data_IF_665474135619
#
_entry.id   IF_665474135619
#
_cell.length_a   1.000
_cell.length_b   1.000
_cell.length_c   1.000
_cell.angle_alpha   90.00
_cell.angle_beta   90.00
_cell.angle_gamma   90.00
#
_symmetry.space_group_name_H-M   'P 1'
#
loop_
_entity.id
_entity.type
_entity.pdbx_description
1 polymer ?
#
# COMPACT_ATOMS: atom_id res chain seq x y z
N UNK A 1 -1.78 -2.85 19.17
CA UNK A 1 -2.74 -2.30 18.14
C UNK A 1 -2.84 -3.47 16.91
N UNK A 2 -3.95 -3.19 16.50
CA UNK A 2 -4.13 -4.25 15.14
C UNK A 2 -4.02 -3.04 13.99
N UNK A 3 -3.26 -3.20 12.69
CA UNK A 3 -3.06 -2.50 11.59
C UNK A 3 -3.30 -3.18 10.62
N UNK A 4 -4.31 -3.00 9.47
CA UNK A 4 -4.59 -3.50 8.68
C UNK A 4 -4.33 -2.81 7.08
N UNK A 5 -3.36 -3.17 5.92
CA UNK A 5 -3.23 -2.88 5.07
C UNK A 5 -3.83 -3.64 3.82
N UNK A 6 -4.23 -2.58 3.08
CA UNK A 6 -5.62 -2.94 2.02
C UNK A 6 -4.38 -2.26 0.60
N UNK A 7 -4.32 -2.71 -0.80
CA UNK A 7 -3.65 -2.09 -1.43
C UNK A 7 -4.27 -2.22 -2.91
N UNK A 8 -3.77 -1.85 -3.79
CA UNK A 8 -3.84 -1.95 -5.39
C UNK A 8 -5.55 -2.14 -5.83
N UNK A 9 -6.93 -1.50 -5.11
CA UNK A 9 -8.30 -1.76 -4.90
C UNK A 9 -8.59 -1.71 -6.29
N UNK A 10 -8.10 -0.94 -7.48
CA UNK A 10 -8.39 -0.49 -9.06
C UNK A 10 -10.10 -0.56 -8.97
N UNK A 11 -10.56 0.41 -8.44
CA UNK A 11 -12.00 0.68 -8.81
C UNK A 11 -12.46 0.91 -9.72
N UNK A 12 -13.43 0.38 -10.55
CA UNK A 12 -13.64 1.38 -11.94
C UNK A 12 -15.21 1.90 -11.16
N UNK A 13 -15.61 2.88 -12.75
CA UNK A 13 -17.27 3.01 -12.67
C UNK A 13 -18.41 2.21 -12.51
N UNK A 14 -19.83 2.20 -11.95
CA UNK A 14 -20.71 1.15 -11.75
C UNK A 14 -20.77 0.72 -13.01
N UNK A 15 -20.78 -0.81 -13.45
CA UNK A 15 -20.78 -1.07 -15.00
C UNK A 15 -19.61 -1.16 -15.74
N UNK A 16 -18.61 -0.29 -15.09
CA UNK A 16 -17.78 -0.56 -15.73
C UNK A 16 -16.71 -2.33 -15.98
N UNK A 17 -16.44 -2.75 -16.93
CA UNK A 17 -15.57 -3.66 -16.92
C UNK A 17 -13.83 -3.68 -16.58
N UNK A 18 -14.01 -4.02 -15.73
CA UNK A 18 -12.32 -3.52 -15.25
C UNK A 18 -11.51 -5.33 -15.35
N UNK A 19 -11.48 -5.64 -16.66
CA UNK A 19 -10.72 -6.80 -16.73
C UNK A 19 -11.53 -8.01 -16.33
N UNK A 20 -13.00 -7.81 -16.18
CA UNK A 20 -14.02 -9.07 -15.90
C UNK A 20 -13.73 -9.20 -14.48
N UNK A 21 -13.15 -8.14 -13.41
CA UNK A 21 -13.69 -8.55 -12.18
C UNK A 21 -14.45 -7.22 -11.64
N UNK A 22 -15.11 -7.64 -11.05
CA UNK A 22 -16.05 -7.07 -9.88
C UNK A 22 -15.41 -6.24 -9.13
N UNK A 23 -14.75 -5.26 -8.90
CA UNK A 23 -13.86 -4.34 -8.29
C UNK A 23 -14.81 -3.46 -6.97
N UNK A 24 -15.46 -3.28 -7.21
CA UNK A 24 -16.76 -2.38 -6.26
C UNK A 24 -16.93 -3.83 -5.21
N UNK A 25 -17.59 -4.83 -5.75
CA UNK A 25 -18.69 -5.94 -5.39
C UNK A 25 -16.77 -6.65 -4.13
N UNK A 26 -15.69 -6.45 -4.67
CA UNK A 26 -14.74 -7.17 -4.10
C UNK A 26 -13.99 -5.69 -3.10
N UNK A 27 -14.41 -4.68 -3.25
CA UNK A 27 -13.96 -3.69 -2.36
C UNK A 27 -15.11 -3.45 -0.95
N UNK A 28 -16.28 -3.52 -1.16
CA UNK A 28 -17.13 -4.10 -0.05
C UNK A 28 -16.95 -5.20 0.59
N UNK A 29 -17.04 -6.16 0.00
CA UNK A 29 -17.05 -7.26 1.23
C UNK A 29 -15.20 -7.60 1.56
N UNK A 30 -14.10 -7.09 0.93
CA UNK A 30 -13.09 -6.85 1.91
C UNK A 30 -13.22 -5.98 2.80
N UNK A 31 -13.49 -4.82 3.03
CA UNK A 31 -14.24 -3.26 4.18
C UNK A 31 -14.67 -4.25 4.84
N UNK A 32 -15.90 -4.96 4.65
CA UNK A 32 -16.47 -5.99 5.46
C UNK A 32 -15.90 -7.16 6.51
N UNK A 33 -15.16 -7.77 5.90
CA UNK A 33 -13.79 -8.47 6.87
C UNK A 33 -13.26 -7.78 7.09
N UNK A 34 -12.36 -7.05 7.24
CA UNK A 34 -11.62 -5.82 7.58
C UNK A 34 -12.74 -5.82 8.70
N UNK A 35 -13.70 -5.08 8.68
CA UNK A 35 -14.28 -4.57 10.12
C UNK A 35 -14.72 -5.64 11.24
N UNK A 36 -14.68 -6.84 10.54
CA UNK A 36 -14.76 -8.34 11.59
C UNK A 36 -13.56 -8.25 12.46
N UNK A 37 -12.57 -7.87 11.91
CA UNK A 37 -11.07 -7.79 12.81
C UNK A 37 -10.81 -7.03 13.96
N UNK A 38 -11.83 -5.71 13.45
CA UNK A 38 -11.78 -4.82 14.58
C UNK A 38 -10.37 -3.88 14.76
N UNK A 39 -9.66 -3.45 13.89
CA UNK A 39 -8.43 -3.15 13.48
C UNK A 39 -8.86 -1.19 14.28
N UNK A 40 -7.16 -0.77 14.82
CA UNK A 40 -7.35 0.28 15.10
C UNK A 40 -6.95 1.33 13.92
N UNK A 41 -6.19 0.64 13.01
CA UNK A 41 -5.58 1.55 11.88
C UNK A 41 -5.91 0.70 10.68
N UNK A 42 -6.74 1.05 9.02
CA UNK A 42 -6.32 0.63 8.21
C UNK A 42 -5.90 1.87 7.11
N UNK A 43 -4.86 0.99 6.83
CA UNK A 43 -3.90 1.50 5.81
C UNK A 43 -4.02 0.93 4.02
N UNK A 44 -4.79 1.78 3.78
CA UNK A 44 -4.78 1.96 1.90
C UNK A 44 -3.31 2.29 1.49
N UNK A 45 -2.75 1.39 0.80
CA UNK A 45 -1.37 1.61 0.23
C UNK A 45 -1.58 1.74 -1.16
N UNK A 46 -2.17 2.65 -1.88
CA UNK A 46 -2.30 3.68 -3.34
C UNK A 46 -3.49 2.60 -3.99
N UNK A 47 -3.71 2.48 -5.73
CA UNK A 47 -3.75 2.31 -6.14
C UNK A 47 -5.47 2.08 -6.63
N UNK A 48 -5.96 3.21 -6.18
CA UNK A 48 -7.60 3.23 -5.47
C UNK A 48 -8.45 3.34 -7.29
N UNK A 49 -8.18 3.77 -7.70
CA UNK A 49 -8.56 3.75 -9.05
C UNK A 49 -7.59 2.52 -9.98
N UNK A 50 -9.05 2.36 -11.12
CA UNK A 50 -8.51 1.60 -11.87
C UNK A 50 -7.30 1.71 -13.15
N UNK A 51 -7.91 3.13 -13.82
CA UNK A 51 -7.05 3.46 -15.06
C UNK A 51 -6.66 4.80 -14.48
N UNK A 52 -7.40 5.61 -14.26
CA UNK A 52 -6.87 7.02 -13.97
C UNK A 52 -7.49 7.81 -13.20
N UNK A 53 -7.09 8.47 -12.43
CA UNK A 53 -7.99 9.01 -10.85
C UNK A 53 -9.33 9.91 -11.46
N UNK A 54 -10.04 9.46 -11.03
CA UNK A 54 -11.55 10.43 -11.08
C UNK A 54 -12.52 10.86 -9.35
N UNK A 55 -12.77 11.46 -9.54
CA UNK A 55 -13.28 12.44 -8.07
C UNK A 55 -14.50 11.56 -7.42
N UNK A 56 -15.45 10.77 -8.57
CA UNK A 56 -16.65 9.91 -8.48
C UNK A 56 -16.39 8.67 -7.63
N UNK A 57 -14.79 8.18 -7.62
CA UNK A 57 -14.41 7.13 -7.46
C UNK A 57 -13.67 7.66 -5.93
N UNK A 58 -13.50 8.28 -5.86
CA UNK A 58 -12.81 8.63 -3.98
C UNK A 58 -13.86 9.45 -3.58
N UNK A 59 -15.14 10.18 -4.17
CA UNK A 59 -16.41 10.92 -3.14
C UNK A 59 -17.27 9.10 -2.75
N UNK A 60 -17.00 8.21 -3.81
CA UNK A 60 -17.52 6.93 -3.50
C UNK A 60 -17.09 5.87 -2.40
N UNK A 61 -15.40 6.12 -2.31
CA UNK A 61 -15.01 5.38 -1.27
C UNK A 61 -14.58 6.47 0.06
N UNK A 62 -14.83 7.67 -0.09
CA UNK A 62 -15.06 8.45 1.41
C UNK A 62 -16.45 8.12 1.68
N UNK A 63 -17.74 7.99 1.04
CA UNK A 63 -18.62 7.71 1.77
C UNK A 63 -18.91 6.13 2.80
N UNK A 64 -18.06 5.38 1.98
CA UNK A 64 -18.02 4.11 2.59
C UNK A 64 -16.73 4.14 4.33
N UNK A 65 -15.52 4.89 3.86
CA UNK A 65 -14.39 4.95 4.66
C UNK A 65 -15.15 5.60 6.21
N UNK A 66 -15.92 6.83 5.78
CA UNK A 66 -16.32 7.57 6.86
C UNK A 66 -17.00 6.91 7.59
N UNK A 67 -17.75 5.58 7.50
CA UNK A 67 -18.52 5.35 8.74
C UNK A 67 -18.01 4.38 9.41
N UNK A 68 -16.77 3.80 8.99
CA UNK A 68 -15.48 2.77 9.98
C UNK A 68 -15.67 3.17 11.05
N UNK A 69 -15.65 2.38 12.35
CA UNK A 69 -15.36 3.03 13.49
C UNK A 69 -13.68 2.70 14.37
N UNK A 70 -12.69 2.73 13.21
CA UNK A 70 -11.07 2.98 12.99
C UNK A 70 -10.65 3.97 12.29
N UNK A 71 -9.46 4.48 12.62
CA UNK A 71 -8.69 5.35 11.71
C UNK A 71 -8.37 4.96 10.31
N UNK A 72 -8.39 5.88 9.12
CA UNK A 72 -8.29 5.51 8.31
C UNK A 72 -6.79 6.00 7.65
N UNK A 73 -5.86 5.67 7.02
CA UNK A 73 -4.62 6.58 6.08
C UNK A 73 -4.69 5.89 4.61
N UNK A 74 -4.26 6.96 3.87
CA UNK A 74 -4.58 6.63 2.38
C UNK A 74 -3.41 7.20 1.92
N UNK A 75 -2.22 6.64 1.39
CA UNK A 75 -1.52 6.83 0.61
C UNK A 75 -1.62 6.81 -0.98
N UNK A 76 -1.20 7.37 -2.18
CA UNK A 76 -1.31 6.99 -3.61
C UNK A 76 -0.78 6.09 -4.28
N UNK A 77 -1.32 5.63 -4.86
CA UNK A 77 -0.37 4.47 -6.14
C UNK A 77 -0.04 5.33 -7.34
N UNK A 78 0.46 4.86 -8.75
CA UNK A 78 0.28 5.22 -9.68
C UNK A 78 -0.83 5.41 -10.69
N UNK A 79 -2.05 4.62 -10.08
CA UNK A 79 -3.36 4.90 -10.44
C UNK A 79 -4.11 6.21 -9.54
N UNK A 80 -3.70 6.96 -8.96
CA UNK A 80 -4.06 7.66 -8.40
C UNK A 80 -3.55 8.88 -8.23
N UNK A 81 -4.60 10.37 -8.15
CA UNK A 81 -4.12 11.87 -7.84
C UNK A 81 -3.74 11.90 -6.24
N UNK A 82 -3.43 11.97 -5.92
CA UNK A 82 -2.95 12.85 -4.65
C UNK A 82 -3.98 13.86 -4.06
N UNK A 83 -4.26 15.28 -5.49
CA UNK A 83 -5.15 15.97 -4.78
C UNK A 83 -6.62 15.93 -5.06
N UNK A 84 -6.93 14.65 -5.24
CA UNK A 84 -7.96 13.99 -5.19
C UNK A 84 -8.52 13.40 -3.99
N UNK A 85 -7.67 12.45 -3.48
CA UNK A 85 -7.63 11.92 -2.41
C UNK A 85 -8.60 12.82 -1.28
N UNK A 86 -9.45 12.55 -0.46
CA UNK A 86 -9.85 13.42 0.89
C UNK A 86 -8.99 13.32 1.83
N UNK A 87 -8.64 14.97 1.73
CA UNK A 87 -7.20 14.98 2.89
C UNK A 87 -8.08 14.77 4.24
N UNK A 88 -8.68 14.17 4.75
CA UNK A 88 -8.99 13.51 6.16
C UNK A 88 -8.26 12.21 6.55
N UNK A 89 -8.08 11.61 5.12
CA UNK A 89 -7.21 9.98 5.19
C UNK A 89 -6.08 10.43 4.81
N UNK A 90 -5.45 11.59 4.07
CA UNK A 90 -4.06 11.88 3.78
C UNK A 90 -3.05 11.51 4.98
N UNK A 91 -1.54 11.73 4.86
CA UNK A 91 -0.97 12.04 5.89
C UNK A 91 -0.78 13.69 5.49
N UNK A 92 -0.65 14.38 7.08
CA UNK A 92 -0.69 15.80 7.03
C UNK A 92 0.33 16.57 6.84
N UNK A 93 1.21 15.92 6.20
CA UNK A 93 2.28 16.74 5.59
C UNK A 93 2.70 17.04 4.03
N UNK A 94 2.69 18.16 3.66
CA UNK A 94 2.81 18.33 1.75
C UNK A 94 4.03 19.05 2.13
N UNK A 95 4.64 18.64 0.87
CA UNK A 95 6.07 19.75 0.34
C UNK A 95 5.81 20.09 -1.18
N UNK A 96 6.12 20.78 -1.13
CA UNK A 96 6.13 22.25 -2.68
C UNK A 96 5.57 21.03 -3.98
N UNK A 97 6.18 19.91 -3.78
CA UNK A 97 5.63 19.07 -4.94
C UNK A 97 4.37 18.25 -4.64
N UNK A 98 3.63 18.57 -3.90
CA UNK A 98 2.11 17.57 -3.73
C UNK A 98 2.35 16.54 -3.19
N UNK A 99 3.67 16.07 -2.68
CA UNK A 99 3.99 14.66 -2.06
C UNK A 99 3.28 14.88 -0.54
N UNK A 100 2.94 13.63 -0.41
CA UNK A 100 2.16 13.68 0.98
C UNK A 100 2.69 12.40 1.93
N UNK A 101 3.75 13.06 2.66
CA UNK A 101 4.22 11.50 3.54
C UNK A 101 4.51 12.56 5.33
N UNK A 102 4.25 11.59 6.06
CA UNK A 102 3.98 11.65 7.22
C UNK A 102 4.96 10.38 8.27
N UNK A 103 4.77 10.75 9.61
CA UNK A 103 6.11 10.10 10.45
C UNK A 103 4.86 9.98 12.01
N UNK A 104 4.38 9.14 12.43
CA UNK A 104 3.09 8.85 13.55
C UNK A 104 4.12 8.44 14.37
N UNK A 105 4.29 8.73 15.37
CA UNK A 105 5.26 8.04 16.39
C UNK A 105 4.14 7.38 17.43
N UNK A 106 4.16 6.21 17.91
CA UNK A 106 3.69 4.81 18.85
C UNK A 106 4.24 4.58 20.06
N UNK A 107 4.18 5.36 21.05
CA UNK A 107 5.35 5.33 21.99
C UNK A 107 4.92 4.00 22.85
N UNK A 108 3.30 3.60 22.95
CA UNK A 108 3.31 2.82 23.62
C UNK A 108 3.53 0.97 23.07
N UNK A 109 4.17 1.27 21.55
CA UNK A 109 4.24 -0.36 20.96
C UNK A 109 5.79 0.01 20.71
N UNK A 110 6.66 1.16 21.26
CA UNK A 110 8.08 1.86 20.79
C UNK A 110 8.05 1.45 19.16
N UNK A 111 7.79 2.46 18.56
CA UNK A 111 7.48 2.06 16.97
C UNK A 111 7.27 3.57 16.59
N UNK A 112 7.80 4.15 15.33
CA UNK A 112 7.41 4.77 14.35
C UNK A 112 6.62 4.12 12.78
N UNK A 113 5.57 4.65 12.73
CA UNK A 113 4.77 4.58 11.20
C UNK A 113 5.32 5.46 10.65
N UNK A 114 5.91 5.30 8.90
CA UNK A 114 6.41 6.32 8.37
C UNK A 114 5.56 5.72 7.22
N UNK A 115 4.36 6.80 6.40
CA UNK A 115 4.38 7.19 5.16
C UNK A 115 4.86 8.18 4.43
N UNK A 116 4.47 7.02 2.99
CA UNK A 116 5.60 7.70 2.04
C UNK A 116 4.51 7.55 1.20
N UNK A 117 4.67 8.75 -0.04
CA UNK A 117 4.26 9.04 -1.61
C UNK A 117 5.07 8.54 -2.09
N UNK A 118 4.68 7.04 -3.39
CA UNK A 118 5.48 7.16 -4.15
C UNK A 118 4.98 7.05 -5.67
N UNK A 119 3.28 7.60 -5.62
CA UNK A 119 2.53 7.81 -6.52
C UNK A 119 3.22 8.00 -8.40
N UNK A 120 4.25 8.77 -8.39
CA UNK A 120 5.12 9.05 -9.46
C UNK A 120 6.09 7.54 -9.83
N UNK A 121 6.06 6.99 -8.82
CA UNK A 121 6.98 5.59 -9.22
C UNK A 121 8.35 6.17 -8.67
N UNK A 122 8.40 7.36 -8.45
CA UNK A 122 9.26 7.86 -7.31
C UNK A 122 9.14 9.12 -6.48
N UNK A 123 10.31 9.55 -5.64
CA UNK A 123 10.11 10.48 -4.32
C UNK A 123 11.36 11.54 -5.05
N UNK A 124 10.57 12.70 -4.36
CA UNK A 124 11.44 14.23 -4.30
C UNK A 124 12.44 14.04 -3.52
N UNK A 125 12.84 15.05 -3.23
CA UNK A 125 14.24 15.53 -2.59
C UNK A 125 14.19 15.94 -0.76
N UNK A 126 12.96 16.34 -0.66
CA UNK A 126 12.56 16.88 0.21
C UNK A 126 11.62 15.67 0.98
N UNK A 127 11.19 14.45 0.56
CA UNK A 127 10.50 13.33 0.95
C UNK A 127 11.72 12.25 1.23
N UNK A 128 13.21 12.41 0.82
CA UNK A 128 14.22 11.81 0.96
C UNK A 128 14.81 11.99 1.70
N UNK A 129 14.97 13.51 2.11
CA UNK A 129 15.65 14.28 3.39
C UNK A 129 15.10 13.64 4.28
N UNK A 130 13.73 13.83 4.65
CA UNK A 130 12.73 13.60 5.69
C UNK A 130 13.17 12.06 5.96
N UNK A 131 13.09 10.94 4.72
CA UNK A 131 13.13 9.75 5.33
C UNK A 131 14.40 9.21 5.74
N UNK A 132 15.90 9.69 5.35
CA UNK A 132 17.09 10.03 5.88
C UNK A 132 17.11 10.75 7.68
N UNK A 133 16.47 11.72 7.40
CA UNK A 133 16.63 11.65 9.02
C UNK A 133 15.56 10.98 10.08
N UNK A 134 14.64 10.80 9.52
CA UNK A 134 14.05 9.63 10.33
C UNK A 134 14.65 8.59 10.58
N UNK A 135 15.13 7.64 10.02
CA UNK A 135 16.05 6.66 9.95
C UNK A 135 17.31 6.63 10.73
N UNK A 136 17.95 7.60 10.41
CA UNK A 136 19.31 7.98 11.04
C UNK A 136 19.09 8.33 12.69
N UNK A 137 17.80 8.88 13.04
CA UNK A 137 17.97 9.43 14.27
C UNK A 137 16.95 7.93 15.25
N UNK A 138 16.51 6.77 14.27
CA UNK A 138 15.83 6.22 14.78
C UNK A 138 16.49 5.31 15.68
N UNK A 139 15.49 5.18 17.26
CA UNK A 139 16.10 4.42 17.97
C UNK A 139 15.08 3.30 18.32
N UNK A 140 14.32 2.93 17.47
CA UNK A 140 13.25 1.85 17.46
C UNK A 140 12.42 1.31 16.51
N UNK A 141 11.49 0.38 16.87
CA UNK A 141 11.05 0.44 15.54
C UNK A 141 10.84 0.79 14.40
N UNK A 142 10.71 0.85 13.34
CA UNK A 142 10.31 1.49 12.08
C UNK A 142 9.53 0.86 11.34
N UNK A 143 8.31 1.23 10.87
CA UNK A 143 7.60 0.27 10.06
C UNK A 143 6.96 2.01 8.67
N UNK A 144 7.23 1.33 7.37
CA UNK A 144 7.15 2.47 6.81
C UNK A 144 6.24 1.87 5.61
N UNK A 145 5.07 2.73 5.52
CA UNK A 145 3.74 2.41 4.50
C UNK A 145 4.46 2.82 3.26
N UNK A 146 4.11 2.17 1.78
CA UNK A 146 4.82 2.85 0.02
C UNK A 146 4.05 1.87 -0.62
N UNK A 147 3.64 2.58 -1.49
CA UNK A 147 2.76 1.78 -2.70
C UNK A 147 3.97 1.17 -3.84
N UNK A 148 4.75 1.29 -4.05
CA UNK A 148 5.93 1.06 -4.79
C UNK A 148 7.25 -0.08 -3.66
N UNK A 149 7.18 -1.26 -4.45
CA UNK A 149 8.29 -2.08 -3.67
C UNK A 149 10.32 -1.25 -3.96
N UNK A 150 10.61 -0.47 -2.99
CA UNK A 150 12.24 -0.29 -3.30
C UNK A 150 13.12 -0.93 -3.57
N UNK A 151 12.92 -2.27 -3.71
CA UNK A 151 13.61 -3.42 -4.09
C UNK A 151 12.76 -4.21 -5.47
N UNK A 152 14.12 -5.03 -6.40
CA UNK A 152 13.52 -6.14 -6.97
C UNK A 152 12.93 -6.86 -6.15
N UNK A 153 11.79 -7.85 -7.01
CA UNK A 153 11.40 -8.77 -6.12
C UNK A 153 11.10 -10.30 -6.47
N UNK A 154 11.48 -10.03 -7.93
CA UNK A 154 12.12 -11.50 -8.45
C UNK A 154 10.74 -11.96 -9.15
N UNK A 155 9.84 -10.82 -9.66
CA UNK A 155 8.46 -10.27 -9.92
C UNK A 155 8.60 -10.24 -11.70
N UNK A 156 8.85 -10.78 -12.63
CA UNK A 156 9.91 -10.38 -13.56
C UNK A 156 9.19 -9.66 -14.97
N UNK A 157 7.64 -9.68 -14.59
CA UNK A 157 7.24 -8.61 -15.61
C UNK A 157 7.04 -7.05 -14.72
N UNK A 158 6.71 -7.23 -13.51
CA UNK A 158 6.68 -5.75 -12.27
C UNK A 158 8.00 -5.09 -12.72
N UNK A 159 9.00 -6.22 -12.21
CA UNK A 159 10.33 -5.92 -12.22
C UNK A 159 11.11 -4.72 -13.00
N UNK A 160 10.50 -5.48 -14.75
CA UNK A 160 11.38 -5.36 -15.81
C UNK A 160 10.51 -3.60 -15.92
N UNK A 161 9.39 -3.92 -16.14
CA UNK A 161 8.48 -2.59 -16.61
C UNK A 161 8.15 -1.55 -15.45
N UNK A 162 7.74 -1.97 -14.10
CA UNK A 162 7.17 -1.07 -13.34
C UNK A 162 7.43 -0.55 -12.08
N UNK A 163 8.81 -0.97 -12.00
CA UNK A 163 9.83 -1.11 -10.75
C UNK A 163 10.04 0.65 -10.14
N UNK A 164 9.61 0.23 -8.83
CA UNK A 164 10.64 1.58 -8.62
C UNK A 164 11.46 2.30 -8.53
N UNK A 165 11.79 3.68 -9.40
CA UNK A 165 12.92 4.24 -10.06
C UNK A 165 13.78 4.34 -9.28
N UNK A 166 14.08 5.15 -8.53
CA UNK A 166 15.10 5.45 -7.68
C UNK A 166 15.39 4.42 -6.11
N UNK A 167 15.48 3.21 -6.79
CA UNK A 167 15.81 2.35 -6.22
C UNK A 167 17.42 2.35 -5.29
N UNK A 168 18.32 2.88 -6.20
CA UNK A 168 19.80 2.81 -5.91
C UNK A 168 19.87 3.80 -4.88
N UNK A 169 19.27 5.08 -4.40
CA UNK A 169 18.81 6.18 -4.12
C UNK A 169 18.23 5.71 -2.36
N UNK A 170 17.14 4.92 -2.75
CA UNK A 170 16.45 4.40 -1.79
C UNK A 170 17.18 3.66 -0.60
N UNK A 171 17.88 2.56 -1.55
CA UNK A 171 19.53 1.43 -0.72
C UNK A 171 20.58 1.93 -0.18
N UNK A 172 20.83 3.53 -0.65
CA UNK A 172 21.70 4.12 0.42
C UNK A 172 21.19 4.98 1.55
N UNK A 173 20.00 5.59 1.23
CA UNK A 173 19.36 5.86 2.20
C UNK A 173 19.51 4.81 3.59
N UNK A 174 18.63 3.65 3.17
CA UNK A 174 18.81 2.26 3.99
C UNK A 174 19.89 1.76 4.93
N UNK A 175 21.13 2.11 3.94
CA UNK A 175 22.57 1.43 4.23
C UNK A 175 22.97 2.57 5.56
N UNK A 176 22.50 3.58 5.94
CA UNK A 176 22.85 5.03 6.64
C UNK A 176 21.61 4.85 7.50
N UNK A 177 21.11 4.13 7.92
CA UNK A 177 19.60 3.74 9.26
C UNK A 177 20.28 2.91 10.21
N UNK A 178 19.92 3.90 11.02
CA UNK A 178 20.40 3.17 12.78
C UNK A 178 19.06 1.78 13.00
N UNK A 179 18.72 1.61 12.40
CA UNK A 179 17.87 0.29 12.86
C UNK A 179 17.25 0.22 11.12
N UNK A 180 16.90 -1.50 11.01
CA UNK A 180 16.56 -2.14 10.02
C UNK A 180 14.65 -2.07 10.20
N UNK A 181 14.54 -1.38 8.49
CA UNK A 181 12.72 -0.84 8.56
C UNK A 181 12.44 -2.20 8.69
N UNK A 182 11.17 -2.14 8.48
CA UNK A 182 9.79 -3.10 7.78
C UNK A 182 9.30 -2.25 6.99
N UNK A 183 9.21 -2.46 5.79
CA UNK A 183 8.51 -1.78 5.05
C UNK A 183 6.97 -2.60 4.11
N UNK A 184 6.17 -2.17 4.04
CA UNK A 184 4.50 -2.51 3.99
C UNK A 184 4.53 -1.90 2.12
N UNK A 185 4.00 -2.47 1.54
CA UNK A 185 4.38 -2.06 -0.03
C UNK A 185 2.78 -3.43 -0.93
N UNK A 186 2.30 -2.50 -1.99
CA UNK A 186 1.53 -3.20 -3.14
C UNK A 186 1.87 -3.22 -4.30
N UNK A 187 1.46 -2.85 -5.30
CA UNK A 187 1.71 -2.86 -6.47
C UNK A 187 2.17 -3.63 -7.57
N UNK A 188 2.83 -4.54 -6.91
CA UNK A 188 3.01 -6.17 -8.04
C UNK A 188 1.89 -7.29 -7.90
N UNK A 189 0.78 -6.94 -6.51
CA UNK A 189 -0.05 -7.83 -7.28
C UNK A 189 0.27 -9.32 -6.54
N UNK A 190 1.28 -9.31 -5.35
CA UNK A 190 1.11 -10.92 -5.31
C UNK A 190 1.75 -10.52 -3.66
N UNK A 191 2.16 -11.75 -3.20
CA UNK A 191 1.93 -12.16 -1.66
C UNK A 191 3.73 -12.51 -1.93
N UNK A 192 4.60 -11.48 -1.22
CA UNK A 192 5.91 -11.66 -1.17
C UNK A 192 6.88 -11.34 0.03
N UNK A 193 7.55 -11.57 0.23
CA UNK A 193 8.85 -11.08 1.60
C UNK A 193 10.25 -11.49 1.18
N UNK A 194 10.72 -10.52 0.87
CA UNK A 194 12.11 -9.74 0.74
C UNK A 194 12.92 -9.25 1.96
N UNK A 195 14.21 -9.85 2.06
CA UNK A 195 14.94 -9.80 3.21
C UNK A 195 16.37 -9.43 2.48
N UNK A 196 16.49 -8.17 2.48
CA UNK A 196 17.98 -7.69 2.63
C UNK A 196 19.05 -7.50 3.96
N UNK A 197 19.78 -7.01 3.90
CA UNK A 197 20.92 -6.53 4.77
C UNK A 197 20.11 -5.25 5.78
N UNK A 198 19.49 -4.50 4.99
CA UNK A 198 18.75 -3.04 5.40
C UNK A 198 17.53 -3.30 6.02
N UNK A 199 16.73 -4.20 5.28
CA UNK A 199 15.22 -3.98 5.20
C UNK A 199 14.70 -5.30 5.33
N UNK A 200 12.93 -5.27 5.80
CA UNK A 200 12.49 -6.34 5.24
C UNK A 200 11.47 -5.65 4.44
N UNK A 201 10.53 -6.27 3.33
CA UNK A 201 9.97 -5.52 2.40
C UNK A 201 8.96 -6.50 2.47
N UNK A 202 7.41 -5.92 2.82
CA UNK A 202 6.51 -7.24 2.59
C UNK A 202 5.66 -6.56 1.38
N UNK A 203 5.60 -7.00 0.64
CA UNK A 203 4.74 -6.80 -0.58
C UNK A 203 3.36 -7.49 -0.41
N UNK A 204 1.82 -6.61 -0.40
CA UNK A 204 0.66 -7.19 -0.48
C UNK A 204 -0.26 -7.86 -1.39
N UNK A 205 -0.76 -8.50 -1.37
CA UNK A 205 -0.95 -8.99 -2.45
C UNK A 205 -2.61 -7.60 -2.56
N UNK A 206 -3.02 -7.90 -4.34
CA UNK A 206 -4.39 -7.09 -4.64
C UNK A 206 -5.55 -7.43 -4.25
N UNK A 207 -6.55 -6.56 -4.35
CA UNK A 207 -7.88 -6.66 -3.81
C UNK A 207 -8.76 -6.57 -5.39
N UNK A 208 -7.41 -6.82 -6.26
CA UNK A 208 -8.25 -7.16 -7.70
C UNK A 208 -8.21 -8.45 -8.68
N UNK A 209 -6.51 -8.77 -8.81
CA UNK A 209 -6.31 -9.80 -9.00
C UNK A 209 -4.79 -9.90 -8.76
N UNK A 210 -4.30 -11.80 -8.54
CA UNK A 210 -2.80 -11.27 -8.61
C UNK A 210 -2.02 -11.76 -9.76
N UNK A 211 -0.75 -11.23 -10.18
CA UNK A 211 -0.44 -11.62 -11.07
C UNK A 211 1.12 -12.39 -11.00
N UNK A 212 0.94 -13.11 -11.81
CA UNK A 212 2.25 -14.30 -12.40
C UNK A 212 3.37 -14.14 -11.90
N UNK A 213 4.58 -14.05 -10.86
CA UNK A 213 5.77 -13.77 -10.81
C UNK A 213 6.68 -14.46 -11.86
N UNK A 214 6.59 -15.74 -12.25
CA UNK A 214 7.86 -16.95 -12.54
C UNK A 214 7.86 -16.22 -14.04
N UNK A 215 7.50 -15.53 -15.03
CA UNK A 215 7.49 -15.23 -16.27
C UNK A 215 7.58 -13.31 -16.59
N UNK A 216 8.49 -13.24 -17.74
CA UNK A 216 8.49 -11.33 -17.84
C UNK A 216 7.55 -11.26 -18.81
N UNK A 217 6.23 -11.87 -19.05
CA UNK A 217 4.85 -11.81 -20.15
C UNK A 217 4.08 -10.94 -18.66
N UNK A 218 2.97 -10.15 -19.28
CA UNK A 218 1.72 -10.31 -18.11
C UNK A 218 1.22 -11.46 -18.29
N UNK A 219 0.72 -11.91 -16.97
CA UNK A 219 -0.50 -12.63 -17.23
C UNK A 219 -0.96 -12.69 -15.57
N UNK A 220 -2.40 -12.60 -15.36
CA UNK A 220 -2.90 -13.23 -14.21
C UNK A 220 -2.75 -14.31 -13.67
N UNK A 221 -2.37 -14.43 -12.18
CA UNK A 221 -2.14 -15.78 -12.02
C UNK A 221 -3.53 -16.69 -11.05
N UNK A 222 -4.34 -15.58 -10.06
CA UNK A 222 -5.53 -15.64 -10.08
C UNK A 222 -6.35 -14.82 -9.15
N UNK A 223 -7.76 -14.91 -9.07
CA UNK A 223 -8.58 -13.68 -8.59
C UNK A 223 -9.08 -13.61 -7.03
N UNK A 224 -8.33 -14.21 -6.40
CA UNK A 224 -8.65 -14.55 -4.83
C UNK A 224 -8.18 -12.99 -4.51
N UNK A 225 -8.81 -12.11 -3.52
CA UNK A 225 -8.22 -10.61 -3.15
C UNK A 225 -7.65 -11.11 -1.84
N UNK A 226 -7.28 -9.78 -1.10
CA UNK A 226 -6.39 -10.05 -0.05
C UNK A 226 -6.26 -8.69 0.75
N UNK A 227 -6.42 -8.96 2.39
CA UNK A 227 -5.34 -7.59 2.57
C UNK A 227 -4.24 -8.16 3.67
N UNK A 228 -3.73 -7.63 4.61
CA UNK A 228 -2.44 -8.05 5.46
C UNK A 228 -3.03 -7.31 6.65
N UNK A 229 -2.68 -8.14 7.55
CA UNK A 229 -2.97 -8.04 9.01
C UNK A 229 -1.85 -7.78 9.72
N UNK A 230 -1.81 -6.62 10.70
CA UNK A 230 -0.36 -6.71 11.40
C UNK A 230 -1.09 -5.74 12.62
N UNK A 231 -0.51 -7.08 13.49
CA UNK A 231 -0.53 -7.34 15.16
C UNK A 231 0.98 -6.51 15.95
N UNK A 232 0.95 -5.13 16.19
CA UNK A 232 2.12 -4.79 17.34
C UNK A 232 1.47 -4.79 18.53
N UNK A 233 3.14 -5.07 19.22
CA UNK A 233 2.99 -5.29 20.80
C UNK A 233 4.25 -4.72 20.86
N UNK A 234 4.67 -4.13 21.82
CA UNK A 234 5.83 -3.64 22.65
C UNK A 234 6.81 -4.23 21.89
N UNK A 235 7.18 -5.58 22.25
CA UNK A 235 8.49 -6.32 22.19
C UNK A 235 7.88 -6.94 20.69
N UNK A 236 6.85 -7.13 20.10
CA UNK A 236 6.82 -7.76 18.97
C UNK A 236 5.95 -7.30 17.63
N UNK A 237 5.90 -8.12 16.68
CA UNK A 237 4.98 -7.55 15.62
C UNK A 237 4.76 -9.08 14.85
N UNK A 238 3.42 -9.37 14.64
CA UNK A 238 2.60 -10.12 13.73
C UNK A 238 2.26 -9.61 13.01
N UNK A 239 2.59 -10.65 11.55
CA UNK A 239 1.61 -10.21 10.73
C UNK A 239 1.18 -11.42 9.30
N UNK A 240 -0.08 -11.41 8.71
CA UNK A 240 -0.53 -12.71 7.67
C UNK A 240 -1.22 -11.98 6.50
N UNK A 241 -1.15 -12.63 5.97
CA UNK A 241 -2.51 -12.20 4.74
C UNK A 241 -3.44 -13.15 4.90
N UNK A 242 -4.62 -12.59 4.47
CA UNK A 242 -5.70 -12.96 4.77
C UNK A 242 -6.73 -12.92 3.12
N UNK A 243 -6.62 -14.13 2.67
CA UNK A 243 -7.33 -14.06 1.24
C UNK A 243 -8.86 -14.48 1.30
N UNK A 244 -9.85 -13.97 0.34
CA UNK A 244 -11.16 -13.83 0.18
C UNK A 244 -11.09 -14.24 -1.68
N UNK A 245 -12.43 -15.06 -1.73
CA UNK A 245 -12.89 -15.00 -2.73
C UNK A 245 -12.96 -13.83 -3.56
N UNK A 246 -12.09 -13.77 -5.04
CA UNK A 246 -12.36 -12.63 -5.83
C UNK A 246 -13.96 -12.64 -6.44
N UNK A 247 -14.46 -11.50 -6.48
CA UNK A 247 -15.96 -11.33 -7.57
C UNK A 247 -15.83 -11.20 -9.09
N UNK A 248 -15.86 -12.37 -9.92
CA UNK A 248 -15.82 -11.72 -11.40
C UNK A 248 -17.36 -11.22 -11.91
N UNK A 249 -17.33 -10.18 -13.09
CA UNK A 249 -18.54 -9.69 -13.12
C UNK A 249 -18.93 -10.79 -14.24
N UNK A 250 -20.19 -10.68 -14.05
CA UNK A 250 -20.77 -12.23 -15.49
C UNK A 250 -20.75 -11.84 -16.70
N UNK A 251 -20.64 -13.08 -17.36
CA UNK A 251 -20.22 -13.22 -18.95
C UNK A 251 -20.94 -11.92 -19.61
N UNK A 252 -20.23 -11.45 -19.86
CA UNK A 252 -21.18 -10.49 -21.12
C UNK A 252 -21.22 -11.34 -22.79
N UNK A 253 -21.97 -12.23 -22.26
CA UNK A 253 -22.02 -13.17 -23.45
C UNK A 253 -22.86 -12.28 -24.37
#
# INVERSE_FOLDING_TARGET
MRIIQLTDVHLGFDGENTKGVDTRKNFLEVIQAITAELPDLLVITGDICYKAPFLEIYDWVEEILVKLPFDVRIIGGNHDDIGMIPMRFLPVKCDDHDERYFEWHLPTFSTNLIFLDTHSAGMGETQFSFLSEKLQSANQRVIIFMHHPPVLAGVGYMDLNHAFRPRERFAKVLQDARVKPIIFTGHYHVEKTIVTEEAIVHITPSTFFQIKHDQPEFAVDHHNIAYRLIDLSTNSMMHRVEYLPGNLLPDQS
#
